data_IF_646253265104
#
_entry.id   IF_646253265104
#
_cell.length_a   1.000
_cell.length_b   1.000
_cell.length_c   1.000
_cell.angle_alpha   90.00
_cell.angle_beta   90.00
_cell.angle_gamma   90.00
#
_symmetry.space_group_name_H-M   'P 1'
#
loop_
_entity.id
_entity.type
_entity.pdbx_description
1 polymer ?
#
# COMPACT_ATOMS: atom_id res chain seq x y z
N UNK A 1 24.24 11.40 37.21
CA UNK A 1 23.34 11.08 36.26
C UNK A 1 23.18 10.56 34.83
N UNK A 2 22.72 9.12 35.22
CA UNK A 2 22.96 8.78 33.76
C UNK A 2 21.34 9.02 32.86
N UNK A 3 21.65 9.39 31.33
CA UNK A 3 20.66 9.86 30.59
C UNK A 3 20.54 8.46 30.53
N UNK A 4 19.15 8.14 30.32
CA UNK A 4 18.64 7.13 29.99
C UNK A 4 18.09 7.74 28.34
N UNK A 5 18.69 7.51 27.39
CA UNK A 5 18.18 7.76 25.77
C UNK A 5 17.30 6.57 25.44
N UNK A 6 16.20 6.72 26.16
CA UNK A 6 15.17 5.32 25.32
C UNK A 6 14.84 5.70 23.84
N UNK A 7 16.07 4.27 23.17
CA UNK A 7 16.32 4.06 22.39
C UNK A 7 14.59 3.71 21.58
N UNK A 8 13.67 4.68 20.66
CA UNK A 8 12.38 4.43 20.20
C UNK A 8 12.62 3.52 19.33
N UNK A 9 13.37 1.40 19.42
CA UNK A 9 13.03 1.57 18.49
C UNK A 9 11.56 1.10 17.57
N UNK A 10 12.01 1.77 16.04
CA UNK A 10 10.60 1.66 14.73
C UNK A 10 10.62 0.49 14.76
N UNK A 11 9.20 0.23 15.06
CA UNK A 11 8.60 -1.04 14.61
C UNK A 11 7.99 -0.62 13.42
N UNK A 12 7.58 -1.41 12.33
CA UNK A 12 7.02 -1.30 11.09
C UNK A 12 5.97 -2.71 11.39
N UNK A 13 4.70 -2.78 11.19
CA UNK A 13 3.94 -3.88 11.19
C UNK A 13 3.28 -3.83 9.59
N UNK A 14 3.89 -4.88 9.10
CA UNK A 14 3.63 -5.47 7.69
C UNK A 14 2.23 -6.37 7.35
N UNK A 15 1.51 -5.91 7.17
CA UNK A 15 0.09 -7.23 6.81
C UNK A 15 0.53 -7.93 5.32
N UNK A 16 0.78 -9.12 5.34
CA UNK A 16 0.71 -9.99 4.40
C UNK A 16 -0.52 -10.40 3.63
N UNK A 17 -0.73 -9.95 2.52
CA UNK A 17 -2.01 -9.85 1.73
C UNK A 17 -2.75 -10.53 0.44
N UNK A 18 -1.14 -12.02 1.27
CA UNK A 18 -1.50 -12.76 0.71
C UNK A 18 -2.14 -13.98 1.44
N UNK A 19 -2.93 -14.98 0.44
CA UNK A 19 -3.51 -16.17 0.96
C UNK A 19 -2.79 -17.26 1.38
N UNK A 20 -1.97 -17.54 0.41
CA UNK A 20 -0.72 -18.55 0.90
C UNK A 20 0.00 -18.11 2.02
N UNK A 21 0.72 -17.13 2.17
CA UNK A 21 1.81 -16.49 2.81
C UNK A 21 3.23 -16.61 1.62
N UNK A 22 2.55 -17.12 0.49
CA UNK A 22 3.87 -16.96 -0.41
C UNK A 22 4.45 -15.78 -1.53
N UNK A 23 3.48 -14.97 -0.90
CA UNK A 23 3.74 -13.28 -2.15
C UNK A 23 5.31 -12.88 -2.12
N UNK A 24 5.34 -12.07 -3.09
CA UNK A 24 6.80 -11.64 -3.63
C UNK A 24 6.52 -10.27 -2.50
N UNK A 25 5.25 -9.26 -2.52
CA UNK A 25 5.48 -7.77 -1.90
C UNK A 25 5.90 -7.93 -0.60
N UNK A 26 5.15 -8.82 0.07
CA UNK A 26 5.94 -8.49 1.68
C UNK A 26 7.44 -8.76 2.17
N UNK A 27 7.79 -9.71 1.17
CA UNK A 27 9.45 -9.94 0.90
C UNK A 27 10.28 -8.52 0.51
N UNK A 28 9.63 -7.99 -0.69
CA UNK A 28 10.56 -7.06 -0.67
C UNK A 28 10.55 -5.74 -0.22
N UNK A 29 9.48 -5.55 0.05
CA UNK A 29 8.97 -4.40 0.95
C UNK A 29 9.63 -4.45 2.64
N UNK A 30 10.12 -5.85 3.15
CA UNK A 30 11.15 -6.30 3.90
C UNK A 30 12.11 -5.69 3.66
N UNK A 31 12.54 -6.14 2.59
CA UNK A 31 14.33 -6.38 2.07
C UNK A 31 14.28 -4.85 1.91
N UNK A 32 13.59 -3.87 1.14
CA UNK A 32 13.81 -2.69 1.14
C UNK A 32 13.86 -1.73 2.53
N UNK A 33 12.94 -1.72 3.06
CA UNK A 33 12.79 -1.52 4.66
C UNK A 33 14.06 -1.62 5.36
N UNK A 34 14.45 -2.85 5.44
CA UNK A 34 15.95 -3.30 5.95
C UNK A 34 17.11 -2.74 5.50
N UNK A 35 17.11 -2.30 4.69
CA UNK A 35 18.08 -1.65 3.57
C UNK A 35 18.36 -0.35 3.72
N UNK A 36 16.90 0.40 3.69
CA UNK A 36 16.62 1.72 3.81
C UNK A 36 17.28 2.38 5.29
N UNK A 37 16.38 1.51 6.35
CA UNK A 37 16.47 1.34 8.06
C UNK A 37 17.29 0.19 8.57
N UNK A 38 18.51 -0.17 8.52
CA UNK A 38 19.28 -1.14 9.38
C UNK A 38 19.08 -0.78 10.76
N UNK A 39 18.64 -1.85 10.64
CA UNK A 39 18.19 -2.43 12.71
C UNK A 39 16.54 -2.23 12.91
N UNK A 40 15.54 -1.75 11.63
CA UNK A 40 14.15 -1.10 11.87
C UNK A 40 13.67 -2.55 12.11
N UNK A 41 13.00 -2.89 13.09
CA UNK A 41 11.94 -4.03 13.58
C UNK A 41 10.86 -4.21 12.47
N UNK A 42 10.96 -5.32 11.86
CA UNK A 42 9.98 -5.72 11.02
C UNK A 42 8.62 -6.96 11.14
N UNK A 43 7.41 -6.54 11.99
CA UNK A 43 6.50 -7.91 12.09
C UNK A 43 5.66 -7.83 10.78
N UNK A 44 6.12 -8.89 10.27
CA UNK A 44 5.13 -9.70 9.58
C UNK A 44 4.02 -10.73 9.86
N UNK A 45 2.74 -10.10 9.50
CA UNK A 45 1.40 -10.69 9.82
C UNK A 45 0.54 -11.37 8.82
N UNK A 46 -0.17 -12.19 8.55
CA UNK A 46 -1.40 -12.39 7.46
C UNK A 46 -2.20 -12.01 7.89
N UNK A 47 -3.01 -11.09 6.93
CA UNK A 47 -4.12 -10.46 7.28
C UNK A 47 -5.12 -10.99 7.84
N UNK A 48 -5.38 -12.01 8.08
CA UNK A 48 -6.42 -13.06 8.47
C UNK A 48 -5.82 -12.80 10.41
N UNK A 49 -5.02 -12.74 10.66
CA UNK A 49 -4.56 -12.55 11.93
C UNK A 49 -4.90 -10.91 12.15
N UNK A 50 -5.26 -10.14 11.29
CA UNK A 50 -4.69 -8.47 12.09
C UNK A 50 -5.81 -8.27 13.03
N UNK A 51 -5.61 -7.70 13.86
CA UNK A 51 -6.93 -7.05 14.40
C UNK A 51 -6.29 -5.74 15.44
N UNK A 52 -7.41 -4.98 15.50
CA UNK A 52 -6.83 -3.34 16.05
C UNK A 52 -6.47 -3.56 17.17
N UNK A 53 -7.02 -4.62 18.05
CA UNK A 53 -6.44 -5.02 19.53
C UNK A 53 -4.65 -5.30 19.42
N UNK A 54 -4.45 -5.91 18.11
CA UNK A 54 -3.10 -6.23 18.00
C UNK A 54 -2.23 -5.42 17.96
N UNK A 55 -2.52 -4.64 16.83
CA UNK A 55 -1.83 -3.05 16.69
C UNK A 55 -1.93 -1.97 17.84
N UNK A 56 -3.23 -1.97 18.70
CA UNK A 56 -2.80 -1.27 20.08
C UNK A 56 -1.64 -1.75 20.97
N UNK A 57 -2.09 -3.16 20.79
CA UNK A 57 -0.79 -3.65 22.13
C UNK A 57 0.78 -3.74 21.54
N UNK A 58 0.76 -3.60 19.83
CA UNK A 58 2.23 -3.44 19.46
C UNK A 58 3.30 -2.26 19.43
N UNK A 59 1.85 -1.03 19.18
CA UNK A 59 2.11 0.29 18.71
C UNK A 59 3.28 0.45 18.28
N UNK A 60 3.06 -0.17 16.97
CA UNK A 60 3.67 0.00 15.74
C UNK A 60 4.27 1.64 15.15
N UNK A 61 5.11 1.91 14.91
CA UNK A 61 5.12 3.50 14.27
C UNK A 61 4.36 3.57 13.03
N UNK A 62 4.50 2.54 11.78
CA UNK A 62 3.78 2.44 10.74
C UNK A 62 3.39 1.06 10.05
N UNK A 63 2.31 1.29 9.57
CA UNK A 63 1.67 0.05 8.88
C UNK A 63 1.87 0.14 7.74
N UNK A 64 2.32 -1.05 7.18
CA UNK A 64 2.17 -1.17 5.60
C UNK A 64 0.87 -2.77 5.40
N UNK A 65 0.13 -2.14 4.59
CA UNK A 65 -0.37 -3.54 3.55
C UNK A 65 0.13 -3.98 2.40
N UNK A 66 0.56 -4.77 2.14
CA UNK A 66 1.33 -5.38 1.08
C UNK A 66 0.46 -5.94 -0.33
N UNK A 67 1.01 -5.90 -1.67
CA UNK A 67 0.25 -6.24 -2.65
C UNK A 67 -0.47 -7.56 -2.40
N UNK A 68 -1.32 -8.43 -2.89
CA UNK A 68 -2.29 -9.20 -3.02
C UNK A 68 -1.70 -10.56 -4.20
N UNK A 69 -1.82 -11.91 -4.67
CA UNK A 69 -1.48 -12.69 -5.25
C UNK A 69 -2.84 -13.25 -5.86
N UNK A 70 -4.14 -13.24 -5.08
CA UNK A 70 -5.22 -14.02 -5.75
C UNK A 70 -6.14 -12.85 -5.98
N UNK A 71 -7.08 -13.11 -6.47
CA UNK A 71 -8.30 -12.38 -7.18
C UNK A 71 -9.47 -11.97 -5.76
N UNK A 72 -10.14 -10.68 -5.48
CA UNK A 72 -10.59 -10.58 -4.60
C UNK A 72 -12.02 -11.69 -4.02
N UNK A 73 -12.26 -12.57 -4.98
CA UNK A 73 -13.48 -13.04 -5.16
C UNK A 73 -13.39 -14.53 -3.88
N UNK A 74 -11.78 -14.05 -3.66
CA UNK A 74 -11.28 -15.35 -2.79
C UNK A 74 -11.15 -14.81 -1.63
N UNK A 75 -11.36 -13.61 -0.86
CA UNK A 75 -11.38 -13.10 0.19
C UNK A 75 -12.13 -12.81 0.82
N UNK A 76 -12.96 -13.21 1.71
CA UNK A 76 -13.61 -13.58 2.48
C UNK A 76 -13.87 -12.41 3.53
N UNK A 77 -15.82 -11.64 3.32
CA UNK A 77 -15.78 -10.43 4.36
C UNK A 77 -15.49 -10.85 6.04
N UNK A 78 -15.48 -11.91 6.21
CA UNK A 78 -15.00 -12.81 8.06
C UNK A 78 -13.42 -12.23 7.65
N UNK A 79 -12.90 -13.19 6.88
CA UNK A 79 -11.14 -12.85 6.75
C UNK A 79 -11.00 -11.48 7.09
N UNK A 80 -11.23 -10.58 5.74
CA UNK A 80 -11.19 -8.97 5.80
C UNK A 80 -10.82 -8.30 7.08
N UNK A 81 -12.12 -8.40 8.24
CA UNK A 81 -12.55 -7.93 9.48
C UNK A 81 -11.64 -7.14 9.82
N UNK A 82 -10.43 -7.65 10.54
CA UNK A 82 -9.21 -7.76 11.22
C UNK A 82 -8.97 -6.43 10.42
N UNK A 83 -8.26 -6.27 9.10
CA UNK A 83 -7.56 -5.32 8.28
C UNK A 83 -8.53 -4.55 8.34
N UNK A 84 -9.58 -4.24 7.79
CA UNK A 84 -10.89 -2.92 7.62
C UNK A 84 -10.60 -2.57 9.06
N UNK A 85 -10.79 -2.89 10.00
CA UNK A 85 -11.00 -1.96 11.32
C UNK A 85 -9.61 -1.99 11.48
N UNK A 86 -8.52 -2.05 11.62
CA UNK A 86 -7.07 -1.09 11.21
C UNK A 86 -7.32 -0.44 10.34
N UNK A 87 -7.85 -0.66 9.20
CA UNK A 87 -7.93 0.64 7.95
C UNK A 87 -8.66 1.65 8.49
N UNK A 88 -9.66 1.45 8.83
CA UNK A 88 -10.41 2.41 9.78
C UNK A 88 -10.53 3.45 10.68
N UNK A 89 -9.50 3.08 11.88
CA UNK A 89 -9.69 3.22 13.06
C UNK A 89 -8.09 3.52 13.57
N UNK A 90 -6.99 2.62 13.05
CA UNK A 90 -5.65 2.89 13.51
C UNK A 90 -5.73 4.39 13.20
N UNK A 91 -4.29 5.15 14.89
CA UNK A 91 -4.39 6.37 14.05
C UNK A 91 -2.32 6.18 13.69
N UNK A 92 -1.66 4.89 13.45
CA UNK A 92 -0.45 5.09 12.69
C UNK A 92 -0.63 5.56 11.27
N UNK A 93 0.35 6.12 10.69
CA UNK A 93 0.53 5.96 9.49
C UNK A 93 0.54 5.02 8.68
N UNK A 94 -0.27 4.58 7.77
CA UNK A 94 -0.84 3.49 6.46
C UNK A 94 -0.17 3.75 4.90
N UNK A 95 0.52 2.87 4.79
CA UNK A 95 0.33 2.60 2.97
C UNK A 95 -0.16 1.16 2.79
N UNK A 96 -0.89 1.24 1.99
CA UNK A 96 -1.55 -0.22 1.15
C UNK A 96 -0.76 0.23 -0.33
N UNK A 97 -0.32 -0.64 -1.02
CA UNK A 97 0.96 -1.10 -1.93
C UNK A 97 -0.32 -2.34 -2.86
N UNK A 98 -0.20 -1.88 -4.09
CA UNK A 98 -1.26 -2.60 -5.08
C UNK A 98 -2.51 -3.16 -4.56
N UNK A 99 -2.55 -4.62 -4.44
CA UNK A 99 -4.21 -4.93 -3.21
C UNK A 99 -4.27 -4.35 -1.82
N UNK A 100 -2.94 -3.83 -1.34
CA UNK A 100 -3.51 -2.86 -0.27
C UNK A 100 -3.87 -1.64 -0.47
N UNK A 101 -4.13 -1.23 -1.51
CA UNK A 101 -4.50 0.41 -2.50
C UNK A 101 -5.73 -0.14 -2.16
N UNK A 102 -5.60 -1.46 -2.73
CA UNK A 102 -7.20 -2.05 -3.68
C UNK A 102 -7.86 -2.15 -1.96
N UNK A 103 -7.65 -2.98 -1.29
CA UNK A 103 -8.08 -2.91 0.37
C UNK A 103 -8.76 -2.03 0.85
N UNK A 104 -7.91 -0.63 0.92
CA UNK A 104 -7.96 0.66 1.52
C UNK A 104 -9.73 0.76 0.60
N UNK A 105 -9.35 1.00 -0.21
CA UNK A 105 -10.70 1.43 -1.34
C UNK A 105 -11.93 0.51 -0.76
N UNK A 106 -11.66 -0.65 -0.53
CA UNK A 106 -12.90 -1.96 -0.60
C UNK A 106 -13.18 -1.55 0.82
N UNK A 107 -12.56 -1.32 1.87
CA UNK A 107 -12.62 -0.94 3.15
C UNK A 107 -13.43 0.23 3.17
N UNK A 108 -13.79 1.27 2.39
CA UNK A 108 -14.65 2.37 2.32
C UNK A 108 -15.58 2.24 1.69
N UNK A 109 -15.89 1.28 0.82
CA UNK A 109 -16.80 0.67 0.14
C UNK A 109 -17.09 1.22 -1.16
N UNK A 110 -15.89 1.58 -1.74
CA UNK A 110 -15.19 1.75 -3.20
C UNK A 110 -15.22 0.16 -4.14
N UNK A 111 -15.34 0.23 -5.47
CA UNK A 111 -15.50 -0.59 -6.24
C UNK A 111 -13.92 -0.79 -6.46
N UNK A 112 -13.62 -2.04 -6.99
CA UNK A 112 -12.51 -2.35 -7.13
C UNK A 112 -12.48 -3.04 -8.37
N UNK A 113 -12.19 -3.17 -9.49
CA UNK A 113 -12.09 -4.19 -11.04
C UNK A 113 -11.39 -4.32 -11.68
N UNK A 114 -11.56 -4.86 -12.87
CA UNK A 114 -10.18 -4.93 -13.98
C UNK A 114 -9.99 -3.71 -14.21
N UNK A 115 -9.35 -3.37 -14.98
CA UNK A 115 -8.78 -1.74 -15.86
C UNK A 115 -9.69 -2.11 -17.23
N UNK A 116 -10.17 -0.74 -17.05
CA UNK A 116 -10.83 -0.81 -18.47
C UNK A 116 -12.54 -1.49 -18.60
N UNK A 117 -13.11 -2.23 -17.43
CA UNK A 117 -14.11 -2.73 -17.44
C UNK A 117 -14.46 -2.25 -16.68
N UNK A 118 -16.00 -1.77 -16.83
CA UNK A 118 -17.44 -0.95 -15.64
C UNK A 118 -17.93 -2.36 -15.62
N UNK A 119 -18.04 -3.48 -16.12
CA UNK A 119 -19.11 -4.58 -15.90
C UNK A 119 -18.37 -5.97 -15.71
N UNK A 120 -18.71 -6.93 -15.01
CA UNK A 120 -17.95 -8.12 -14.70
C UNK A 120 -17.69 -8.46 -16.33
N UNK A 121 -16.71 -9.13 -16.08
CA UNK A 121 -16.36 -10.00 -17.30
C UNK A 121 -15.64 -11.43 -16.89
N UNK A 122 -15.57 -11.98 -18.27
CA UNK A 122 -14.72 -13.44 -18.24
C UNK A 122 -13.91 -14.09 -17.42
N UNK A 123 -13.12 -13.41 -16.22
CA UNK A 123 -12.17 -12.90 -14.98
C UNK A 123 -10.98 -12.69 -16.33
N UNK A 124 -9.57 -12.73 -16.16
CA UNK A 124 -8.62 -12.33 -15.97
C UNK A 124 -8.24 -12.15 -17.56
N UNK A 125 -8.26 -13.23 -18.25
CA UNK A 125 -8.08 -13.42 -19.85
C UNK A 125 -8.69 -11.79 -20.65
N UNK A 126 -7.95 -11.35 -21.28
CA UNK A 126 -7.92 -10.50 -21.91
C UNK A 126 -7.87 -9.35 -21.38
N UNK A 127 -7.73 -9.20 -19.99
CA UNK A 127 -7.76 -7.70 -19.07
C UNK A 127 -6.60 -6.73 -19.61
N UNK A 128 -7.04 -5.46 -19.49
CA UNK A 128 -5.80 -4.31 -19.41
C UNK A 128 -4.75 -5.09 -18.18
N UNK A 129 -3.70 -4.62 -18.30
CA UNK A 129 -2.52 -4.83 -17.24
C UNK A 129 -1.54 -3.55 -17.72
N UNK A 130 -1.45 -3.26 -16.37
CA UNK A 130 0.25 -2.34 -16.17
C UNK A 130 1.22 -3.15 -15.55
N UNK A 131 2.22 -3.43 -17.11
CA UNK A 131 3.58 -4.07 -16.18
C UNK A 131 4.58 -3.20 -16.32
N UNK A 132 5.63 -3.57 -15.83
CA UNK A 132 7.21 -3.07 -15.72
C UNK A 132 6.93 -1.40 -15.45
N UNK A 133 8.33 -0.43 -15.49
CA UNK A 133 8.69 0.30 -15.41
C UNK A 133 7.59 2.06 -16.01
N UNK A 134 6.70 2.49 -15.76
CA UNK A 134 5.54 3.10 -16.38
C UNK A 134 5.25 4.51 -15.64
N UNK A 135 5.18 5.87 -16.07
CA UNK A 135 4.92 6.69 -15.76
C UNK A 135 3.33 7.55 -14.98
N UNK A 136 3.68 7.58 -14.34
CA UNK A 136 2.55 8.22 -13.69
C UNK A 136 2.71 9.60 -12.99
N UNK A 137 1.87 10.66 -13.19
CA UNK A 137 1.62 12.14 -12.89
C UNK A 137 1.12 12.26 -11.57
N UNK A 138 1.86 12.99 -10.65
CA UNK A 138 1.42 13.32 -9.01
C UNK A 138 1.30 14.77 -8.96
N UNK A 139 0.62 14.82 -6.93
CA UNK A 139 0.57 16.15 -6.99
C UNK A 139 1.45 17.00 -6.40
N UNK A 140 3.07 15.87 -5.80
CA UNK A 140 3.89 16.94 -5.71
C UNK A 140 3.79 16.94 -4.02
N UNK A 141 2.76 16.49 -3.19
CA UNK A 141 2.18 15.83 -1.66
C UNK A 141 2.64 14.94 -0.87
N UNK A 142 2.26 14.94 -0.13
CA UNK A 142 2.40 13.65 1.36
C UNK A 142 3.41 12.53 0.54
N UNK A 143 3.36 11.40 -0.28
CA UNK A 143 4.41 10.72 -0.35
C UNK A 143 4.70 10.87 -1.79
N UNK A 144 4.92 12.07 -2.55
CA UNK A 144 5.41 12.89 -3.39
C UNK A 144 6.35 13.71 -3.43
N UNK A 145 6.56 14.27 -2.18
CA UNK A 145 7.32 15.30 -1.29
C UNK A 145 8.14 15.56 -2.68
N UNK A 146 9.12 16.35 -2.87
CA UNK A 146 10.22 16.90 -3.35
C UNK A 146 10.14 16.01 -4.29
N UNK A 147 9.66 15.21 -5.33
CA UNK A 147 9.80 14.29 -6.33
C UNK A 147 9.29 15.44 -7.36
N UNK A 148 9.59 15.14 -8.78
CA UNK A 148 9.32 15.83 -10.21
C UNK A 148 7.32 15.31 -10.30
N UNK A 149 7.08 16.18 -11.04
CA UNK A 149 5.24 15.76 -11.30
C UNK A 149 5.09 14.48 -11.88
N UNK A 150 6.09 14.13 -12.96
CA UNK A 150 6.28 13.24 -13.30
C UNK A 150 7.01 12.14 -12.54
N UNK A 151 7.06 11.12 -12.91
CA UNK A 151 7.62 10.05 -11.74
C UNK A 151 7.49 8.24 -12.61
N UNK A 152 8.59 7.68 -13.14
CA UNK A 152 8.41 6.24 -13.57
C UNK A 152 8.71 5.58 -12.50
N UNK A 153 7.78 4.52 -12.00
CA UNK A 153 7.27 3.20 -10.83
C UNK A 153 7.19 1.88 -11.55
N UNK A 154 7.21 0.79 -11.16
CA UNK A 154 7.10 -0.26 -11.33
C UNK A 154 5.71 -0.68 -10.72
N UNK A 155 5.02 -1.08 -12.16
CA UNK A 155 3.46 -1.65 -12.31
C UNK A 155 3.40 -3.60 -12.20
N UNK A 156 2.45 -3.68 -11.36
CA UNK A 156 2.26 -4.79 -12.04
C UNK A 156 0.67 -5.51 -11.80
N UNK A 157 -0.13 -5.07 -12.22
CA UNK A 157 -1.56 -4.85 -11.98
C UNK A 157 -2.65 -4.97 -13.51
N UNK A 158 -3.68 -5.77 -12.55
CA UNK A 158 -4.67 -5.71 -13.77
C UNK A 158 -6.14 -5.52 -12.88
N UNK A 159 -6.27 -5.29 -11.69
CA UNK A 159 -7.06 -4.79 -11.42
C UNK A 159 -7.45 -3.23 -10.79
N UNK A 160 -7.95 -2.26 -10.72
CA UNK A 160 -7.44 -0.90 -10.36
C UNK A 160 -8.97 -0.53 -9.07
N UNK A 161 -8.80 0.83 -8.11
CA UNK A 161 -10.13 1.53 -7.97
C UNK A 161 -11.01 1.86 -9.09
N UNK A 162 -11.96 1.88 -8.87
CA UNK A 162 -12.92 2.26 -9.65
C UNK A 162 -13.63 3.76 -9.75
N UNK A 163 -13.50 4.06 -8.28
CA UNK A 163 -14.07 5.55 -7.86
C UNK A 163 -13.33 5.54 -5.95
N UNK A 164 -12.59 6.97 -6.26
CA UNK A 164 -12.39 7.16 -5.44
C UNK A 164 -13.36 6.93 -4.17
N UNK A 165 -13.23 6.45 -2.68
CA UNK A 165 -14.07 6.72 -1.60
C UNK A 165 -13.96 7.73 -1.09
N UNK A 166 -14.68 8.38 -0.60
CA UNK A 166 -15.69 9.28 0.32
C UNK A 166 -14.45 9.87 1.09
N UNK A 167 -14.18 11.33 1.04
CA UNK A 167 -13.11 11.52 2.53
C UNK A 167 -11.57 11.31 1.31
N UNK A 168 -11.53 10.71 0.70
CA UNK A 168 -10.09 10.78 -0.20
C UNK A 168 -9.94 11.38 -1.50
N UNK A 169 -8.94 11.94 -1.60
CA UNK A 169 -8.14 12.30 -2.95
C UNK A 169 -7.11 11.75 -3.81
N UNK A 170 -7.40 11.66 -5.07
CA UNK A 170 -6.20 11.30 -6.05
C UNK A 170 -4.91 12.05 -5.48
N UNK A 171 -3.72 11.31 -5.51
CA UNK A 171 -2.67 11.62 -5.49
C UNK A 171 -1.64 11.69 -6.67
N UNK A 172 -1.86 10.53 -7.55
CA UNK A 172 -1.42 10.21 -9.06
C UNK A 172 -2.01 9.57 -9.72
N UNK A 173 -1.81 9.92 -11.32
CA UNK A 173 -2.72 9.20 -11.59
C UNK A 173 -1.87 9.02 -13.41
N UNK A 174 -2.13 7.92 -14.25
CA UNK A 174 -1.85 7.68 -15.45
C UNK A 174 -3.26 7.96 -16.85
N UNK A 175 -2.93 7.74 -17.93
CA UNK A 175 -4.46 7.48 -18.81
C UNK A 175 -4.89 5.90 -18.70
N UNK A 176 -4.32 5.01 -18.38
CA UNK A 176 -4.74 4.04 -18.02
C UNK A 176 -5.90 3.71 -16.70
N UNK A 177 -5.01 3.92 -15.65
CA UNK A 177 -5.75 3.80 -14.28
C UNK A 177 -5.75 5.31 -13.76
N UNK A 178 -6.99 5.76 -13.40
CA UNK A 178 -6.73 7.11 -12.76
C UNK A 178 -6.74 7.56 -11.52
N UNK A 179 -6.62 6.27 -10.73
CA UNK A 179 -6.17 6.40 -9.57
C UNK A 179 -4.97 5.43 -8.98
N UNK A 180 -4.17 6.02 -9.56
CA UNK A 180 -2.58 5.17 -9.40
C UNK A 180 -1.91 5.28 -7.70
N UNK A 181 -2.65 6.73 -6.75
CA UNK A 181 -2.45 6.94 -5.45
C UNK A 181 -3.21 7.67 -5.05
N UNK A 182 -3.79 7.23 -3.75
CA UNK A 182 -4.76 8.20 -3.20
C UNK A 182 -4.46 8.38 -1.62
N UNK A 183 -4.95 9.22 -0.95
CA UNK A 183 -4.94 10.05 0.54
C UNK A 183 -6.35 9.94 1.03
N UNK A 184 -6.35 9.86 2.26
CA UNK A 184 -7.62 10.08 2.96
C UNK A 184 -7.42 11.65 3.28
N UNK A 185 -8.00 12.78 3.13
CA UNK A 185 -8.31 13.76 3.90
C UNK A 185 -7.95 14.01 5.46
N UNK A 186 -6.92 14.79 5.91
CA UNK A 186 -6.87 14.32 7.40
C UNK A 186 -6.76 13.44 8.03
N UNK A 187 -5.99 12.76 7.64
CA UNK A 187 -5.23 11.16 7.68
C UNK A 187 -3.88 10.88 6.88
N UNK A 188 -3.03 10.06 7.83
CA UNK A 188 -1.70 9.65 6.88
C UNK A 188 -2.35 8.28 6.43
N UNK A 189 -3.06 8.33 5.48
CA UNK A 189 -3.62 6.86 5.07
C UNK A 189 -3.25 6.77 3.74
N UNK A 190 -2.63 6.04 3.25
CA UNK A 190 -2.12 6.51 2.03
C UNK A 190 -2.49 5.03 1.05
N UNK A 191 -2.37 4.81 -0.65
CA UNK A 191 -2.56 3.58 -0.90
C UNK A 191 -2.20 3.95 -2.37
N UNK A 192 -1.10 3.36 -2.72
CA UNK A 192 -0.75 3.21 -4.25
C UNK A 192 -0.28 2.36 -4.79
N UNK A 193 -1.13 1.94 -6.53
CA UNK A 193 -1.66 0.92 -7.21
C UNK A 193 -0.37 0.26 -7.76
N UNK A 194 0.99 0.81 -7.95
CA UNK A 194 2.67 0.43 -8.18
C UNK A 194 2.86 -0.23 -6.95
N UNK A 195 3.93 -0.46 -7.41
CA UNK A 195 4.83 -1.06 -6.42
C UNK A 195 6.16 -0.33 -6.27
N UNK A 196 6.38 0.86 -5.22
CA UNK A 196 7.45 0.93 -4.16
C UNK A 196 8.43 0.59 -3.96
N UNK A 197 8.45 -1.24 -3.66
CA UNK A 197 9.31 -1.47 -3.59
C UNK A 197 10.21 -2.30 -4.37
N UNK A 198 9.57 -2.16 -5.56
CA UNK A 198 10.25 -2.40 -6.89
C UNK A 198 10.70 -1.23 -7.60
N UNK A 199 12.05 -0.61 -7.02
CA UNK A 199 13.18 0.56 -7.59
C UNK A 199 14.37 -0.41 -7.59
N UNK A 200 15.01 0.17 -9.12
CA UNK A 200 16.17 0.72 -9.45
C UNK A 200 17.01 1.89 -9.59
N UNK A 201 18.06 1.66 -10.15
CA UNK A 201 19.03 2.76 -10.41
C UNK A 201 18.85 3.71 -11.15
N UNK A 202 18.20 3.44 -12.44
CA UNK A 202 17.42 4.03 -13.38
C UNK A 202 16.12 4.81 -13.17
N UNK A 203 15.32 4.41 -11.84
CA UNK A 203 14.31 4.52 -11.43
C UNK A 203 14.02 4.41 -9.98
N UNK A 204 14.95 5.15 -9.10
CA UNK A 204 15.01 5.23 -7.43
C UNK A 204 13.51 6.13 -7.11
N UNK A 205 12.62 6.77 -8.04
CA UNK A 205 11.17 7.50 -7.74
C UNK A 205 10.44 6.38 -6.59
N UNK A 206 10.50 4.94 -6.80
CA UNK A 206 9.96 3.93 -5.33
C UNK A 206 10.33 4.47 -4.02
N UNK A 207 12.28 4.41 -4.33
CA UNK A 207 12.56 4.47 -2.80
C UNK A 207 12.32 5.92 -2.17
N UNK A 208 12.07 6.88 -2.83
CA UNK A 208 11.97 8.35 -2.21
C UNK A 208 10.51 8.18 -1.75
N UNK A 209 9.68 7.24 -2.17
CA UNK A 209 7.85 7.23 -2.13
C UNK A 209 7.93 6.61 -0.58
N UNK A 210 8.84 5.78 -0.55
CA UNK A 210 9.02 4.72 0.89
C UNK A 210 9.82 5.62 1.82
N UNK A 211 10.45 6.19 1.62
CA UNK A 211 11.12 7.22 2.90
C UNK A 211 10.00 8.13 3.18
N UNK A 212 9.87 8.77 1.92
CA UNK A 212 8.81 10.15 2.31
C UNK A 212 7.70 9.25 3.56
N UNK A 213 7.14 8.06 3.32
CA UNK A 213 6.10 7.26 4.30
C UNK A 213 7.31 7.14 5.75
N UNK A 214 8.04 6.65 5.25
CA UNK A 214 8.72 6.74 6.84
C UNK A 214 9.30 7.93 7.69
N UNK A 215 8.94 9.25 6.84
CA UNK A 215 8.92 10.01 7.70
C UNK A 215 7.90 11.17 8.19
N UNK A 216 6.92 10.48 8.32
CA UNK A 216 5.31 10.24 8.79
C UNK A 216 5.26 10.53 10.03
#
# INVERSE_FOLDING_TARGET
MGSFTVEVTLLVYLVDNTIDGQGVSPREIRAVLGRLIPGLEILIEPFQNVSLERVRSLRPSHIILSGQSHPWEMYTPESLRGVFSVIKQASQPILGVCGGHQQIAIAYGAKVGLMGRLEPGEGYNGAKRERGFLPIQNTGEGLFKNLPSEVTVWHNHCDEVKELPDGFRATASNETCPIQAMQQKGRRLYGVQFHPELFDEHHPEGQHIVENFLKL
#
